data_IF_723343808927
#
_entry.id   IF_723343808927
#
_cell.length_a   1.000
_cell.length_b   1.000
_cell.length_c   1.000
_cell.angle_alpha   90.00
_cell.angle_beta   90.00
_cell.angle_gamma   90.00
#
_symmetry.space_group_name_H-M   'P 1'
#
loop_
_entity.id
_entity.type
_entity.pdbx_description
1 polymer ?
#
# COMPACT_ATOMS: atom_id res chain seq x y z
N UNK A 1 7.69 -11.92 -1.53
CA UNK A 1 7.28 -10.24 -1.04
C UNK A 1 7.75 -9.61 -2.33
N UNK A 2 6.28 -9.00 -3.36
CA UNK A 2 6.46 -8.59 -4.10
C UNK A 2 5.97 -6.82 -4.27
N UNK A 3 6.75 -6.31 -5.17
CA UNK A 3 7.12 -5.15 -4.99
C UNK A 3 6.42 -4.09 -6.16
N UNK A 4 5.95 -3.49 -6.57
CA UNK A 4 5.04 -2.41 -7.48
C UNK A 4 5.55 -1.12 -7.08
N UNK A 5 5.96 -0.31 -8.47
CA UNK A 5 5.88 1.46 -8.27
C UNK A 5 4.35 1.52 -9.42
N UNK A 6 4.16 2.81 -8.83
CA UNK A 6 2.95 3.54 -9.57
C UNK A 6 3.99 4.49 -10.89
N UNK A 7 3.26 3.97 -11.93
CA UNK A 7 3.35 4.85 -13.25
C UNK A 7 2.45 5.26 -13.45
N UNK A 8 2.71 7.06 -12.95
CA UNK A 8 1.65 8.13 -13.38
C UNK A 8 0.90 8.35 -14.20
N UNK A 9 2.14 7.80 -15.31
CA UNK A 9 1.73 8.20 -17.36
C UNK A 9 0.79 7.18 -18.01
N UNK A 10 1.13 5.93 -17.58
CA UNK A 10 0.28 4.67 -17.56
C UNK A 10 -0.64 4.43 -16.94
N UNK A 11 -1.17 4.85 -15.60
CA UNK A 11 -2.09 5.02 -14.63
C UNK A 11 -1.68 3.74 -13.70
N UNK A 12 -0.75 3.33 -13.82
CA UNK A 12 -0.52 1.19 -13.74
C UNK A 12 0.67 1.16 -12.53
N UNK A 13 0.49 0.08 -11.63
CA UNK A 13 1.26 -0.63 -10.60
C UNK A 13 2.05 -1.34 -11.46
N UNK A 14 3.35 -1.05 -12.06
CA UNK A 14 4.15 -2.05 -12.67
C UNK A 14 5.01 -2.45 -11.54
N UNK A 15 5.53 -3.82 -11.82
CA UNK A 15 6.57 -4.86 -11.34
C UNK A 15 7.76 -3.86 -11.39
N UNK A 16 8.38 -3.75 -9.97
CA UNK A 16 9.65 -2.79 -9.62
C UNK A 16 9.27 -2.21 -8.79
N UNK A 17 10.53 -2.29 -8.13
CA UNK A 17 10.62 -1.07 -6.65
C UNK A 17 10.58 -0.11 -7.24
N UNK A 18 9.82 1.06 -5.92
CA UNK A 18 10.17 2.57 -6.13
C UNK A 18 11.47 2.89 -5.57
N UNK A 19 12.00 3.28 -5.86
CA UNK A 19 13.51 3.68 -5.67
C UNK A 19 13.62 5.34 -4.83
N UNK A 20 14.28 5.30 -3.75
CA UNK A 20 14.59 6.53 -2.69
C UNK A 20 14.46 6.22 -1.37
N UNK A 21 14.71 7.81 -0.68
CA UNK A 21 14.33 7.65 0.65
C UNK A 21 12.70 7.43 1.06
N UNK A 22 12.87 6.51 2.02
CA UNK A 22 10.93 6.17 1.98
C UNK A 22 10.54 7.51 3.16
N UNK A 23 9.66 8.01 3.17
CA UNK A 23 9.12 9.62 3.75
C UNK A 23 7.82 8.99 4.33
N UNK A 24 7.30 8.47 3.95
CA UNK A 24 5.13 7.90 3.69
C UNK A 24 5.46 6.12 3.79
N UNK A 25 4.99 5.59 4.55
CA UNK A 25 3.78 4.40 4.72
C UNK A 25 3.02 4.56 5.41
N UNK A 26 2.15 3.38 4.81
CA UNK A 26 0.74 2.96 5.32
C UNK A 26 0.07 1.30 5.16
N UNK A 27 0.37 0.75 6.02
CA UNK A 27 -0.09 -0.96 5.75
C UNK A 27 -1.08 -1.76 6.53
N UNK A 28 -1.91 -1.82 6.09
CA UNK A 28 -3.43 -2.66 6.81
C UNK A 28 -3.32 -4.35 6.34
N UNK A 29 -4.28 -4.84 7.28
CA UNK A 29 -4.43 -6.13 7.28
C UNK A 29 -5.78 -6.50 6.33
N UNK A 30 -5.47 -7.32 5.30
CA UNK A 30 -6.79 -7.52 4.48
C UNK A 30 -6.98 -8.97 4.63
N UNK A 31 -7.71 -9.22 4.85
CA UNK A 31 -9.02 -10.77 5.24
C UNK A 31 -9.58 -11.04 4.63
N UNK A 32 -9.43 -12.49 4.23
CA UNK A 32 -10.29 -13.10 2.79
C UNK A 32 -11.41 -11.85 1.74
N UNK A 33 -9.99 -11.50 1.15
CA UNK A 33 -10.44 -10.31 0.23
C UNK A 33 -11.12 -8.99 0.79
N UNK A 34 -11.17 -8.71 2.33
CA UNK A 34 -12.17 -7.61 3.55
C UNK A 34 -10.96 -6.76 4.04
N UNK A 35 -11.22 -5.41 4.16
CA UNK A 35 -9.76 -4.58 4.56
C UNK A 35 -11.46 -4.14 5.32
N UNK A 36 -11.19 -3.93 7.11
CA UNK A 36 -11.22 -2.83 7.65
C UNK A 36 -10.76 -2.05 7.96
N UNK A 37 -12.07 -0.72 7.93
CA UNK A 37 -11.62 0.74 7.80
C UNK A 37 -10.68 1.07 6.78
N UNK A 38 -10.70 0.54 5.41
CA UNK A 38 -9.82 1.27 4.11
C UNK A 38 -9.91 2.27 3.96
N UNK A 39 -11.13 2.86 3.72
CA UNK A 39 -11.61 4.66 3.65
C UNK A 39 -10.44 5.44 4.62
N UNK A 40 -10.28 4.74 5.90
CA UNK A 40 -9.45 5.36 6.83
C UNK A 40 -8.17 5.56 6.77
N UNK A 41 -7.47 4.41 5.80
CA UNK A 41 -6.17 4.27 5.71
C UNK A 41 -5.88 4.82 4.21
N UNK A 42 -7.09 5.11 3.53
CA UNK A 42 -7.02 5.57 2.16
C UNK A 42 -7.09 7.35 2.65
N UNK A 43 -7.90 8.20 3.22
CA UNK A 43 -7.62 9.33 3.53
C UNK A 43 -6.66 9.87 4.61
N UNK A 44 -5.71 8.79 5.18
CA UNK A 44 -4.68 9.01 6.28
C UNK A 44 -3.82 9.36 5.10
N UNK A 45 -3.36 8.32 4.07
CA UNK A 45 -2.30 8.44 3.43
C UNK A 45 -2.65 9.43 1.96
N UNK A 46 -3.65 9.45 1.91
CA UNK A 46 -3.61 10.25 0.74
C UNK A 46 -3.76 11.82 1.33
N UNK A 47 -3.84 12.19 2.41
CA UNK A 47 -3.77 13.71 3.34
C UNK A 47 -2.14 13.63 3.38
N UNK A 48 -1.37 12.86 3.94
CA UNK A 48 -0.20 12.93 4.28
C UNK A 48 0.61 12.95 2.82
N UNK A 49 0.62 12.39 1.92
CA UNK A 49 1.20 11.96 0.68
C UNK A 49 1.16 13.79 -0.51
N UNK A 50 -0.42 14.42 -0.16
CA UNK A 50 -0.27 15.52 -0.38
C UNK A 50 0.06 16.72 0.37
N UNK A 51 0.95 16.47 1.56
CA UNK A 51 1.73 17.52 2.17
C UNK A 51 3.33 17.07 1.51
N UNK A 52 3.58 15.94 1.08
CA UNK A 52 4.41 15.93 0.88
C UNK A 52 4.79 16.30 -0.76
N UNK A 53 3.79 16.75 -1.73
CA UNK A 53 3.17 16.95 -3.32
C UNK A 53 2.79 15.67 -4.38
N UNK A 54 2.46 14.54 -3.45
CA UNK A 54 2.21 13.22 -4.09
C UNK A 54 0.98 13.98 -4.53
N UNK A 55 -0.23 14.00 -5.72
CA UNK A 55 -1.72 13.87 -5.07
C UNK A 55 -2.19 12.69 -6.33
N UNK A 56 -1.27 11.73 -6.87
CA UNK A 56 -1.40 10.88 -7.43
C UNK A 56 -1.87 9.65 -6.05
N UNK A 57 -1.84 10.44 -4.94
CA UNK A 57 -1.85 8.91 -4.07
C UNK A 57 -3.71 9.70 -3.48
N UNK A 58 -4.07 10.65 -3.93
CA UNK A 58 -5.81 10.58 -3.92
C UNK A 58 -6.57 9.52 -4.89
N UNK A 59 -5.93 9.42 -6.06
CA UNK A 59 -6.33 9.46 -7.44
C UNK A 59 -6.91 7.91 -7.26
N UNK A 60 -8.52 7.76 -7.60
CA UNK A 60 -9.20 6.31 -7.69
C UNK A 60 -8.50 5.73 -8.53
N UNK A 61 -7.76 5.38 -9.53
CA UNK A 61 -7.18 4.61 -10.37
C UNK A 61 -5.58 3.82 -9.99
N UNK A 62 -5.04 4.94 -8.78
CA UNK A 62 -4.04 4.10 -8.02
C UNK A 62 -4.51 3.40 -7.35
N UNK A 63 -5.24 3.46 -6.47
CA UNK A 63 -6.31 2.84 -5.03
C UNK A 63 -6.96 1.32 -5.97
N UNK A 64 -7.51 1.77 -7.08
CA UNK A 64 -8.08 0.56 -8.23
C UNK A 64 -7.23 -0.37 -8.08
N UNK A 65 -6.11 0.15 -9.06
CA UNK A 65 -4.73 -1.23 -9.75
C UNK A 65 -4.45 -1.71 -8.50
N UNK A 66 -4.18 -1.00 -7.27
CA UNK A 66 -4.08 -1.97 -6.11
C UNK A 66 -4.72 -2.81 -5.20
N UNK A 67 -6.40 -2.61 -5.53
CA UNK A 67 -7.29 -3.58 -5.01
C UNK A 67 -7.24 -4.59 -6.07
N UNK A 68 -6.76 -4.34 -7.41
CA UNK A 68 -6.92 -5.37 -8.13
C UNK A 68 -5.55 -6.59 -8.18
N UNK A 69 -4.42 -6.06 -7.74
CA UNK A 69 -3.19 -6.49 -7.35
C UNK A 69 -3.58 -7.68 -5.77
N UNK A 70 -4.21 -7.28 -5.34
CA UNK A 70 -5.00 -7.98 -4.07
C UNK A 70 -5.54 -8.97 -4.20
N UNK A 71 -4.97 -10.38 -3.74
CA UNK A 71 -5.76 -11.62 -3.65
C UNK A 71 -6.79 -11.45 -2.84
N UNK A 72 -7.92 -12.05 -3.44
CA UNK A 72 -9.41 -11.77 -2.82
C UNK A 72 -9.49 -13.62 -1.46
N UNK A 73 -8.15 -14.18 -1.24
CA UNK A 73 -8.35 -15.53 -0.97
C UNK A 73 -7.10 -15.63 0.27
N UNK A 74 -6.79 -15.83 1.85
CA UNK A 74 -5.82 -15.71 2.14
C UNK A 74 -5.78 -14.06 3.36
N UNK A 75 -4.77 -14.49 3.77
CA UNK A 75 -4.48 -12.96 4.95
C UNK A 75 -3.14 -12.37 3.93
N UNK A 76 -3.33 -11.08 3.83
CA UNK A 76 -2.56 -9.84 3.22
C UNK A 76 -2.58 -9.14 3.95
N UNK A 77 -0.57 -8.41 4.12
CA UNK A 77 -0.71 -6.97 4.34
C UNK A 77 0.17 -6.27 3.33
N UNK A 78 -0.90 -5.73 2.43
CA UNK A 78 -0.22 -4.51 1.68
C UNK A 78 -0.13 -3.06 2.29
N UNK A 79 1.18 -2.93 1.89
CA UNK A 79 1.75 -1.51 2.25
C UNK A 79 2.11 -0.97 1.20
N UNK A 80 1.23 0.52 1.23
CA UNK A 80 1.66 1.46 0.49
C UNK A 80 2.56 2.28 1.33
N UNK A 81 3.92 2.69 0.07
CA UNK A 81 5.37 3.62 0.60
C UNK A 81 4.81 5.20 -0.43
N UNK A 82 5.50 6.18 -0.09
CA UNK A 82 6.09 6.81 -1.04
C UNK A 82 7.09 7.19 -0.49
N UNK A 83 8.25 7.19 -1.72
CA UNK A 83 9.62 7.44 -1.44
C UNK A 83 10.24 8.77 -2.58
N UNK A 84 11.15 9.39 -1.99
CA UNK A 84 11.13 10.89 -2.23
C UNK A 84 13.00 11.05 -2.11
N UNK A 85 13.08 10.93 -3.23
CA UNK A 85 14.56 11.49 -3.32
C UNK A 85 14.76 12.94 -4.07
N UNK A 86 14.25 13.07 -5.37
CA UNK A 86 13.83 14.13 -6.37
C UNK A 86 12.33 14.45 -6.34
N UNK A 87 11.49 13.75 -6.39
CA UNK A 87 10.04 13.55 -6.73
C UNK A 87 9.30 12.44 -6.18
N UNK A 88 8.36 12.95 -5.70
CA UNK A 88 7.75 11.77 -4.69
C UNK A 88 6.86 10.24 -5.62
N UNK A 89 7.34 9.39 -5.24
CA UNK A 89 7.32 7.92 -6.36
C UNK A 89 6.53 7.31 -5.02
N UNK A 90 5.26 6.67 -5.77
CA UNK A 90 4.57 5.88 -4.85
C UNK A 90 4.39 4.20 -5.57
N UNK A 91 4.98 3.99 -4.21
CA UNK A 91 5.02 2.00 -4.15
C UNK A 91 4.26 1.66 -2.95
N UNK A 92 4.37 0.06 -4.22
CA UNK A 92 3.27 -0.45 -3.52
C UNK A 92 3.63 -2.01 -3.17
N UNK A 93 3.60 -2.48 -1.99
CA UNK A 93 4.30 -3.54 -1.85
C UNK A 93 3.44 -4.69 -0.94
N UNK A 94 3.25 -5.80 -1.15
CA UNK A 94 2.45 -7.19 -0.57
C UNK A 94 3.66 -8.24 -0.18
N UNK A 95 2.94 -8.46 1.17
CA UNK A 95 3.25 -9.95 1.50
C UNK A 95 2.54 -10.49 2.36
N UNK A 96 2.17 -11.46 2.42
CA UNK A 96 1.70 -12.47 3.45
C UNK A 96 1.40 -11.58 4.85
N UNK A 97 -0.20 -11.54 5.46
CA UNK A 97 0.39 -11.43 6.89
C UNK A 97 1.01 -12.24 7.67
N UNK A 98 1.61 -12.10 8.44
CA UNK A 98 2.29 -13.14 9.48
C UNK A 98 1.04 -13.77 10.18
N UNK A 99 1.61 -15.12 10.33
CA UNK A 99 0.69 -16.31 10.70
C UNK A 99 0.05 -15.71 11.98
N UNK A 100 -0.97 -15.13 12.44
CA UNK A 100 -1.76 -15.05 13.66
C UNK A 100 -0.74 -16.34 15.26
N UNK A 101 0.55 -16.32 15.47
CA UNK A 101 0.69 -17.10 16.41
C UNK A 101 -0.52 -16.72 17.72
N UNK A 102 -1.60 -17.11 17.99
CA UNK A 102 -2.32 -17.25 18.97
C UNK A 102 -1.22 -17.92 20.42
N UNK A 103 -0.21 -16.50 20.71
CA UNK A 103 0.39 -17.10 22.08
C UNK A 103 -1.36 -16.18 23.16
N UNK A 104 -1.90 -16.68 23.38
CA UNK A 104 -2.55 -16.40 24.54
C UNK A 104 -2.49 -17.49 25.25
N UNK A 105 -0.61 -17.72 25.80
CA UNK A 105 -0.92 -18.65 26.59
C UNK A 105 -0.48 -18.16 28.44
N UNK A 106 -2.53 -18.41 28.21
CA UNK A 106 -3.12 -18.31 30.07
C UNK A 106 -2.03 -18.99 30.53
N UNK A 107 -0.88 -19.05 31.37
CA UNK A 107 -0.42 -19.22 33.00
C UNK A 107 -1.65 -19.21 33.97
#
# INVERSE_FOLDING_TARGET
MTIWTWDPQQRELVAGGAEGELRLADSWLVEAGRVRAFERHRRRFSKAALELGCTDADSTDFWSALIDLIPRSGEWFPRVEILCDDEPVLGFRLRPAPTRTDELNGD
#
